data_IF_286899478348
#
_entry.id   IF_286899478348
#
_cell.length_a   1.000
_cell.length_b   1.000
_cell.length_c   1.000
_cell.angle_alpha   90.00
_cell.angle_beta   90.00
_cell.angle_gamma   90.00
#
_symmetry.space_group_name_H-M   'P 1'
#
loop_
_entity.id
_entity.type
_entity.pdbx_description
1 polymer ?
#
# COMPACT_ATOMS: atom_id res chain seq x y z
N UNK A 1 -38.25 0.28 41.44
CA UNK A 1 -38.29 0.98 39.81
C UNK A 1 -37.10 1.77 40.07
N UNK A 2 -36.17 1.23 39.52
CA UNK A 2 -35.02 1.82 39.42
C UNK A 2 -34.47 2.02 37.57
N UNK A 3 -33.72 2.93 36.90
CA UNK A 3 -32.73 4.28 37.24
C UNK A 3 -32.91 4.54 35.90
N UNK A 4 -32.09 6.39 35.86
CA UNK A 4 -32.45 7.04 35.21
C UNK A 4 -31.90 6.53 33.77
N UNK A 5 -32.42 6.84 32.18
CA UNK A 5 -31.70 7.27 31.06
C UNK A 5 -30.96 8.01 30.95
N UNK A 6 -29.79 8.58 31.26
CA UNK A 6 -28.96 9.58 31.43
C UNK A 6 -29.16 9.83 29.90
N UNK A 7 -30.10 10.66 28.74
CA UNK A 7 -29.51 11.20 28.00
C UNK A 7 -29.59 12.48 28.01
N UNK A 8 -27.85 12.49 27.11
CA UNK A 8 -27.18 13.75 27.34
C UNK A 8 -27.56 14.48 25.69
N UNK A 9 -27.20 16.16 25.97
CA UNK A 9 -27.24 16.80 24.93
C UNK A 9 -26.02 17.09 23.97
N UNK A 10 -26.04 17.27 22.84
CA UNK A 10 -25.42 17.28 21.53
C UNK A 10 -24.02 17.86 21.90
N UNK A 11 -23.61 18.69 22.99
CA UNK A 11 -22.47 18.98 23.57
C UNK A 11 -21.92 18.63 24.46
N UNK A 12 -22.63 17.82 25.37
CA UNK A 12 -22.26 16.93 26.59
C UNK A 12 -21.97 15.67 26.17
N UNK A 13 -22.62 14.90 25.02
CA UNK A 13 -22.41 14.00 24.22
C UNK A 13 -20.55 13.80 23.31
N UNK A 14 -20.70 15.46 22.57
CA UNK A 14 -19.63 15.67 22.25
C UNK A 14 -18.43 15.86 23.13
N UNK A 15 -18.20 16.32 24.24
CA UNK A 15 -17.56 16.43 25.20
C UNK A 15 -16.84 14.87 25.50
N UNK A 16 -18.02 14.19 25.56
CA UNK A 16 -17.92 12.72 25.81
C UNK A 16 -16.92 11.99 25.07
N UNK A 17 -17.03 12.15 23.85
CA UNK A 17 -16.60 11.69 22.37
C UNK A 17 -15.17 11.80 22.48
N UNK A 18 -14.82 13.48 23.21
CA UNK A 18 -13.35 14.40 23.12
C UNK A 18 -13.13 14.71 21.58
N UNK A 19 -14.42 14.88 20.90
CA UNK A 19 -15.01 15.63 19.42
C UNK A 19 -15.57 16.86 19.52
N UNK A 20 -15.87 17.67 18.58
CA UNK A 20 -16.06 19.14 18.50
C UNK A 20 -17.53 19.07 18.19
N UNK A 21 -18.22 19.58 18.53
CA UNK A 21 -20.49 19.42 18.33
C UNK A 21 -20.42 19.59 17.37
N UNK A 22 -19.98 20.69 16.41
CA UNK A 22 -20.35 20.36 14.91
C UNK A 22 -19.96 19.16 14.36
N UNK A 23 -19.08 18.23 14.67
CA UNK A 23 -18.34 16.94 14.10
C UNK A 23 -20.22 15.55 14.42
N UNK A 24 -20.60 16.13 15.93
CA UNK A 24 -22.09 15.51 16.03
C UNK A 24 -23.18 15.88 15.64
N UNK A 25 -23.51 17.45 15.18
CA UNK A 25 -24.20 17.28 14.15
C UNK A 25 -24.08 17.15 12.62
N UNK A 26 -23.08 16.67 12.12
CA UNK A 26 -22.65 16.32 11.17
C UNK A 26 -22.88 15.27 11.00
N UNK A 27 -23.21 14.49 12.16
CA UNK A 27 -23.77 12.56 12.33
C UNK A 27 -24.99 12.36 12.31
N UNK A 28 -25.23 13.40 12.95
CA UNK A 28 -27.08 13.60 12.62
C UNK A 28 -27.62 13.81 11.71
N UNK A 29 -26.95 14.98 10.68
CA UNK A 29 -27.46 15.45 9.25
C UNK A 29 -26.97 13.87 8.73
N UNK A 30 -26.16 13.33 8.30
CA UNK A 30 -25.35 12.29 8.02
C UNK A 30 -27.02 10.91 7.98
N UNK A 31 -27.90 11.38 9.22
CA UNK A 31 -28.81 9.77 9.61
C UNK A 31 -27.94 9.24 10.20
N UNK A 32 -26.37 9.20 10.60
CA UNK A 32 -25.95 7.67 11.30
C UNK A 32 -26.09 7.89 12.55
N UNK A 33 -26.68 8.80 13.49
CA UNK A 33 -27.34 8.85 14.99
C UNK A 33 -28.59 9.22 14.95
N UNK A 34 -29.76 8.87 13.67
CA UNK A 34 -30.50 9.10 13.76
C UNK A 34 -31.97 8.44 14.64
N UNK A 35 -31.32 6.72 14.49
CA UNK A 35 -32.28 5.88 15.56
C UNK A 35 -31.97 6.22 17.50
N UNK A 36 -30.57 6.99 17.66
CA UNK A 36 -30.25 7.12 19.09
C UNK A 36 -30.30 8.74 19.43
N UNK A 37 -31.50 9.51 18.89
CA UNK A 37 -31.81 10.93 19.20
C UNK A 37 -33.57 11.03 19.37
N UNK A 38 -34.06 11.30 20.92
CA UNK A 38 -34.92 11.95 20.88
C UNK A 38 -35.33 13.74 21.00
N UNK A 39 -36.19 13.84 20.15
CA UNK A 39 -35.72 15.45 19.80
C UNK A 39 -37.16 15.39 20.71
N UNK A 40 -36.84 16.94 21.67
CA UNK A 40 -37.88 17.71 22.34
C UNK A 40 -37.78 18.95 22.16
N UNK A 41 -38.78 19.79 21.94
CA UNK A 41 -39.03 21.00 21.32
C UNK A 41 -37.53 21.17 20.17
N UNK A 42 -36.77 22.35 20.97
CA UNK A 42 -35.84 22.55 20.33
C UNK A 42 -33.99 22.16 20.65
N UNK A 43 -34.26 21.36 21.56
CA UNK A 43 -32.98 20.50 21.87
C UNK A 43 -33.17 18.69 21.51
N UNK A 44 -31.95 18.39 21.68
CA UNK A 44 -32.02 17.21 20.89
C UNK A 44 -30.94 16.51 21.85
N UNK A 45 -31.44 15.59 22.36
CA UNK A 45 -31.44 14.54 23.55
C UNK A 45 -30.58 13.21 23.04
N UNK A 46 -29.56 12.91 22.78
CA UNK A 46 -28.63 11.83 22.47
C UNK A 46 -28.77 10.76 23.35
N UNK A 47 -28.93 8.98 23.21
CA UNK A 47 -28.65 7.71 24.13
C UNK A 47 -27.15 7.61 23.97
N UNK A 48 -26.41 7.87 24.81
CA UNK A 48 -24.71 7.83 24.79
C UNK A 48 -24.31 5.90 24.41
N UNK A 49 -25.36 5.31 24.75
CA UNK A 49 -24.48 3.84 24.25
C UNK A 49 -25.46 3.68 22.92
N UNK A 50 -26.37 3.96 22.39
CA UNK A 50 -26.85 3.55 21.28
C UNK A 50 -26.09 4.74 20.25
N UNK A 51 -26.00 5.74 20.67
CA UNK A 51 -24.76 6.65 19.76
C UNK A 51 -23.45 6.29 19.56
N UNK A 52 -23.08 5.49 20.40
CA UNK A 52 -21.35 4.86 20.64
C UNK A 52 -21.87 3.59 19.04
N UNK A 53 -22.74 2.82 19.54
CA UNK A 53 -23.05 2.03 18.97
C UNK A 53 -22.94 1.74 17.25
N UNK A 54 -24.06 3.03 16.96
CA UNK A 54 -24.32 3.83 15.85
C UNK A 54 -22.85 4.18 14.99
N UNK A 55 -22.07 4.82 15.90
CA UNK A 55 -20.46 5.81 15.26
C UNK A 55 -19.71 4.63 15.00
N UNK A 56 -19.62 3.31 15.85
CA UNK A 56 -19.01 2.22 15.19
C UNK A 56 -19.17 1.66 14.26
N UNK A 57 -20.50 1.33 13.90
CA UNK A 57 -20.80 0.22 12.84
C UNK A 57 -20.92 1.29 11.63
N UNK A 58 -20.57 2.55 11.26
CA UNK A 58 -20.74 3.09 10.60
C UNK A 58 -19.57 3.81 10.01
N UNK A 59 -18.76 4.41 10.80
CA UNK A 59 -17.36 5.23 11.09
C UNK A 59 -15.76 4.36 10.82
N UNK A 60 -15.98 2.84 11.45
CA UNK A 60 -14.82 2.37 11.25
C UNK A 60 -14.38 1.46 10.31
N UNK A 61 -13.65 1.61 9.63
CA UNK A 61 -13.39 0.61 8.48
C UNK A 61 -12.86 -0.71 8.86
N UNK A 62 -12.08 -0.54 9.85
CA UNK A 62 -11.61 -2.02 10.57
C UNK A 62 -13.02 -2.42 11.08
N UNK A 63 -13.15 -1.98 11.53
CA UNK A 63 -14.89 -2.78 12.12
C UNK A 63 -16.03 -3.56 11.06
N UNK A 64 -15.92 -3.11 9.90
CA UNK A 64 -16.27 -3.67 8.69
C UNK A 64 -15.66 -5.01 7.92
N UNK A 65 -14.40 -4.36 8.15
CA UNK A 65 -13.03 -5.84 8.00
C UNK A 65 -13.64 -7.21 8.85
N UNK A 66 -13.74 -6.80 10.11
CA UNK A 66 -14.66 -7.78 11.54
C UNK A 66 -15.56 -8.58 11.06
N UNK A 67 -16.78 -7.89 10.86
CA UNK A 67 -18.44 -7.97 10.71
C UNK A 67 -18.39 -8.88 9.44
N UNK A 68 -17.49 -8.75 8.45
CA UNK A 68 -16.92 -9.60 7.52
C UNK A 68 -16.91 -11.16 7.58
N UNK A 69 -15.50 -10.75 8.85
CA UNK A 69 -15.06 -12.10 8.89
C UNK A 69 -16.33 -13.05 9.65
N UNK A 70 -16.80 -12.43 10.89
CA UNK A 70 -17.37 -13.10 11.84
C UNK A 70 -19.04 -13.77 11.50
N UNK A 71 -19.69 -12.52 10.23
CA UNK A 71 -20.92 -13.39 9.70
C UNK A 71 -20.73 -14.53 8.56
N UNK A 72 -21.34 -15.84 9.54
CA UNK A 72 -21.77 -16.59 8.12
C UNK A 72 -22.98 -16.23 7.43
N UNK A 73 -22.50 -16.48 6.66
CA UNK A 73 -23.53 -15.72 4.95
C UNK A 73 -25.05 -15.71 5.72
N UNK A 74 -25.60 -14.62 6.14
CA UNK A 74 -27.12 -14.45 6.02
C UNK A 74 -27.43 -14.25 5.18
N UNK A 75 -28.25 -15.24 4.01
CA UNK A 75 -28.79 -14.88 2.50
C UNK A 75 -30.03 -13.88 3.40
N UNK A 76 -30.03 -12.50 3.03
CA UNK A 76 -31.17 -11.31 3.04
C UNK A 76 -31.91 -11.68 1.79
N UNK A 77 -32.62 -12.26 0.92
CA UNK A 77 -33.42 -12.55 -0.06
C UNK A 77 -34.15 -11.29 0.20
N UNK A 78 -33.62 -9.66 -0.79
CA UNK A 78 -34.44 -8.81 -1.47
C UNK A 78 -34.50 -9.28 -2.94
N UNK A 79 -34.97 -10.05 -3.33
CA UNK A 79 -34.86 -10.44 -4.53
C UNK A 79 -35.10 -8.88 -5.72
N UNK A 80 -33.89 -8.99 -6.90
CA UNK A 80 -34.11 -8.10 -7.76
C UNK A 80 -33.07 -6.50 -7.94
N UNK A 81 -32.47 -6.15 -6.97
CA UNK A 81 -31.14 -5.28 -7.29
C UNK A 81 -30.50 -5.66 -6.65
N UNK A 82 -29.47 -6.95 -6.57
CA UNK A 82 -28.32 -7.56 -6.05
C UNK A 82 -27.09 -8.24 -6.92
N UNK A 83 -27.64 -8.81 -8.07
CA UNK A 83 -26.57 -9.30 -8.85
C UNK A 83 -26.22 -8.08 -9.97
N UNK A 84 -26.73 -6.86 -10.15
CA UNK A 84 -26.45 -5.30 -10.87
C UNK A 84 -25.32 -4.94 -10.43
N UNK A 85 -24.92 -4.87 -9.05
CA UNK A 85 -24.31 -4.52 -7.49
C UNK A 85 -22.70 -5.45 -8.24
N UNK A 86 -23.50 -6.57 -7.42
CA UNK A 86 -22.11 -7.55 -7.52
C UNK A 86 -21.41 -7.98 -8.71
N UNK A 87 -22.21 -7.55 -9.85
CA UNK A 87 -21.56 -7.87 -11.51
C UNK A 87 -21.15 -6.81 -11.58
N UNK A 88 -21.27 -4.96 -11.42
CA UNK A 88 -20.68 -3.73 -11.59
C UNK A 88 -19.34 -3.46 -10.46
N UNK A 89 -19.79 -4.57 -9.73
CA UNK A 89 -18.02 -4.20 -8.76
C UNK A 89 -17.39 -5.48 -9.17
N UNK A 90 -17.32 -7.10 -9.83
CA UNK A 90 -16.83 -7.28 -10.84
C UNK A 90 -15.82 -6.92 -11.29
N UNK A 91 -16.77 -6.23 -12.38
CA UNK A 91 -16.53 -5.56 -14.02
C UNK A 91 -15.41 -4.49 -13.25
N UNK A 92 -15.67 -3.62 -12.43
CA UNK A 92 -14.83 -2.75 -12.32
C UNK A 92 -13.34 -3.02 -11.54
N UNK A 93 -13.09 -4.36 -10.75
CA UNK A 93 -11.97 -4.87 -10.60
C UNK A 93 -11.48 -5.68 -11.73
N UNK A 94 -12.19 -6.21 -12.39
CA UNK A 94 -11.59 -6.75 -13.78
C UNK A 94 -10.93 -5.89 -14.79
N UNK A 95 -11.93 -4.39 -14.90
CA UNK A 95 -11.23 -3.35 -15.68
C UNK A 95 -9.94 -3.01 -15.41
N UNK A 96 -10.01 -2.73 -14.08
CA UNK A 96 -8.55 -2.49 -13.28
C UNK A 96 -7.32 -3.47 -13.42
N UNK A 97 -7.78 -4.73 -13.06
CA UNK A 97 -6.60 -5.56 -13.39
C UNK A 97 -6.16 -5.69 -14.60
N UNK A 98 -7.37 -5.70 -15.94
CA UNK A 98 -6.89 -5.53 -17.24
C UNK A 98 -6.05 -4.27 -17.72
N UNK A 99 -6.02 -3.02 -17.05
CA UNK A 99 -6.08 -1.99 -16.80
C UNK A 99 -4.01 -1.77 -16.32
N UNK A 100 -3.92 -2.54 -15.33
CA UNK A 100 -2.65 -3.22 -14.92
C UNK A 100 -2.15 -3.86 -15.72
N UNK A 101 -2.59 -4.84 -16.52
CA UNK A 101 -2.22 -6.15 -17.10
C UNK A 101 -1.68 -5.18 -18.42
N UNK A 102 -2.00 -3.98 -19.01
CA UNK A 102 -2.33 -3.52 -20.20
C UNK A 102 -1.09 -2.70 -19.98
N UNK A 103 -1.06 -2.18 -19.08
CA UNK A 103 -0.09 -1.09 -18.57
C UNK A 103 1.46 -1.68 -18.31
N UNK A 104 1.56 -3.16 -17.79
CA UNK A 104 2.17 -3.64 -17.51
C UNK A 104 3.05 -4.57 -18.89
N UNK A 105 2.47 -4.93 -19.62
CA UNK A 105 1.98 -5.10 -20.84
C UNK A 105 2.60 -4.02 -21.91
N UNK A 106 2.77 -2.63 -22.08
CA UNK A 106 2.84 -1.21 -22.40
C UNK A 106 4.13 -0.95 -21.67
N UNK A 107 5.01 -1.74 -20.57
CA UNK A 107 5.82 -1.66 -20.62
C UNK A 107 6.39 -0.50 -20.03
N UNK A 108 5.51 0.39 -18.96
CA UNK A 108 5.01 1.62 -18.02
C UNK A 108 4.93 0.46 -16.53
N UNK A 109 5.12 -0.24 -15.69
CA UNK A 109 5.20 -1.22 -14.83
C UNK A 109 5.85 -2.13 -14.75
N UNK A 110 7.27 -2.24 -14.49
CA UNK A 110 8.09 -3.05 -14.28
C UNK A 110 8.27 -3.01 -12.43
N UNK A 111 7.88 -4.77 -12.53
CA UNK A 111 8.33 -5.11 -10.73
C UNK A 111 9.77 -4.42 -9.95
N UNK A 112 9.97 -3.44 -9.09
CA UNK A 112 10.66 -2.75 -8.11
C UNK A 112 11.41 -4.38 -7.90
N UNK A 113 10.70 -4.72 -7.58
CA UNK A 113 11.53 -6.28 -7.02
C UNK A 113 12.26 -6.65 -7.85
N UNK A 114 11.90 -6.92 -9.45
CA UNK A 114 12.84 -7.20 -9.83
C UNK A 114 14.02 -6.72 -10.59
N UNK A 115 13.60 -5.14 -10.68
CA UNK A 115 14.74 -4.63 -10.75
C UNK A 115 15.67 -4.22 -9.98
N UNK A 116 15.59 -4.25 -8.28
CA UNK A 116 16.39 -4.03 -7.61
C UNK A 116 17.48 -5.84 -7.22
N UNK A 117 16.94 -6.54 -7.77
CA UNK A 117 17.45 -7.96 -7.75
C UNK A 117 18.47 -7.96 -9.15
N UNK A 118 17.78 -7.51 -10.10
CA UNK A 118 18.89 -7.55 -11.35
C UNK A 118 20.13 -6.51 -11.22
N UNK A 119 20.07 -5.22 -10.44
CA UNK A 119 20.85 -4.30 -10.46
C UNK A 119 22.04 -4.80 -9.07
N UNK A 120 20.88 -5.80 -7.63
CA UNK A 120 22.17 -5.99 -6.80
C UNK A 120 23.00 -7.24 -7.40
N UNK A 121 22.26 -8.08 -8.21
CA UNK A 121 23.08 -9.09 -9.14
C UNK A 121 24.42 -8.41 -10.15
N UNK A 122 23.71 -7.19 -11.26
CA UNK A 122 24.40 -6.64 -11.80
C UNK A 122 25.89 -6.46 -11.14
N UNK A 123 25.57 -5.43 -9.97
CA UNK A 123 26.83 -5.00 -9.01
C UNK A 123 27.85 -6.22 -8.48
N UNK A 124 27.23 -7.03 -7.66
CA UNK A 124 27.89 -8.30 -7.28
C UNK A 124 28.70 -8.95 -8.77
N UNK A 125 28.61 -9.07 -9.57
CA UNK A 125 29.09 -9.41 -10.72
C UNK A 125 30.23 -8.44 -11.37
N UNK A 126 29.87 -7.10 -10.96
CA UNK A 126 31.24 -6.53 -11.25
C UNK A 126 32.07 -6.37 -10.52
N UNK A 127 31.34 -6.38 -8.83
CA UNK A 127 32.39 -6.16 -7.74
C UNK A 127 33.62 -7.91 -7.90
N UNK A 128 32.63 -9.01 -7.98
CA UNK A 128 33.34 -10.17 -8.67
C UNK A 128 34.46 -10.03 -10.00
N UNK A 129 34.06 -9.17 -10.72
CA UNK A 129 35.45 -8.82 -11.67
C UNK A 129 36.27 -8.19 -12.03
N UNK A 130 35.74 -7.02 -10.80
CA UNK A 130 36.84 -5.94 -10.30
C UNK A 130 38.09 -6.59 -9.42
N UNK A 131 37.60 -7.80 -8.59
CA UNK A 131 38.73 -8.45 -7.67
C UNK A 131 38.85 -10.08 -8.09
N UNK A 132 38.79 -10.13 -9.39
CA UNK A 132 39.93 -10.77 -10.26
C UNK A 132 40.57 -10.66 -10.81
N UNK A 133 40.86 -9.29 -10.83
CA UNK A 133 41.79 -8.40 -11.95
C UNK A 133 43.49 -9.02 -11.16
N UNK A 134 43.32 -8.70 -10.05
CA UNK A 134 44.90 -9.31 -9.48
C UNK A 134 45.42 -10.66 -9.92
N UNK A 135 44.49 -11.92 -9.64
CA UNK A 135 44.63 -13.11 -10.13
C UNK A 135 45.43 -13.45 -11.61
N UNK A 136 44.57 -12.20 -12.69
CA UNK A 136 44.68 -12.45 -14.00
C UNK A 136 45.70 -11.47 -14.37
N UNK A 137 46.35 -10.37 -13.74
CA UNK A 137 47.16 -9.78 -13.86
C UNK A 137 48.30 -9.71 -13.15
N UNK A 138 49.21 -10.51 -11.59
CA UNK A 138 49.82 -10.84 -11.06
C UNK A 138 51.01 -11.48 -11.73
N UNK A 139 51.37 -12.59 -12.65
CA UNK A 139 51.74 -13.04 -13.26
C UNK A 139 52.34 -12.71 -14.42
N UNK A 140 51.61 -11.21 -15.37
CA UNK A 140 52.32 -10.66 -16.01
C UNK A 140 52.73 -9.66 -15.53
N UNK A 141 52.24 -8.83 -14.04
CA UNK A 141 52.98 -7.80 -13.40
C UNK A 141 54.23 -8.01 -12.63
N UNK A 142 54.48 -9.75 -12.34
CA UNK A 142 55.74 -10.04 -11.94
C UNK A 142 56.67 -10.58 -12.86
N UNK A 143 56.45 -10.36 -13.87
CA UNK A 143 57.69 -10.95 -15.17
C UNK A 143 57.81 -9.63 -15.50
N UNK A 144 57.29 -8.50 -15.22
CA UNK A 144 57.79 -6.72 -15.95
C UNK A 144 58.50 -6.43 -15.16
N UNK A 145 59.75 -5.67 -15.43
CA UNK A 145 60.38 -5.35 -14.57
C UNK A 145 60.13 -3.45 -14.77
N UNK A 146 59.94 -3.04 -16.02
CA UNK A 146 59.33 -1.82 -16.06
C UNK A 146 58.12 -1.45 -15.66
N UNK A 147 58.07 -0.02 -14.51
CA UNK A 147 56.82 -0.01 -13.93
C UNK A 147 55.59 0.68 -15.04
N UNK A 148 56.12 1.44 -15.97
CA UNK A 148 54.92 1.90 -17.18
C UNK A 148 54.68 0.82 -17.87
N UNK A 149 55.13 -0.52 -18.07
CA UNK A 149 54.34 -1.38 -18.88
C UNK A 149 53.71 -2.46 -18.21
N UNK A 150 54.31 -2.62 -16.56
CA UNK A 150 52.96 -2.74 -15.53
C UNK A 150 51.90 -1.70 -15.49
N UNK A 151 51.64 -0.86 -15.49
CA UNK A 151 50.43 0.33 -15.55
C UNK A 151 49.63 -0.40 -16.72
N UNK A 152 50.32 0.04 -18.18
CA UNK A 152 49.68 -0.65 -19.32
C UNK A 152 49.26 -1.57 -19.38
N UNK A 153 49.47 -2.79 -18.73
CA UNK A 153 48.78 -3.81 -18.55
C UNK A 153 47.68 -4.18 -17.74
N UNK A 154 47.51 -3.35 -16.47
CA UNK A 154 47.02 -2.98 -15.39
C UNK A 154 45.51 -2.23 -15.96
N UNK A 155 46.36 -1.08 -16.50
CA UNK A 155 44.89 -0.23 -17.43
C UNK A 155 44.21 -0.81 -18.93
N UNK A 156 45.18 -1.98 -19.27
CA UNK A 156 44.20 -2.69 -20.38
C UNK A 156 43.16 -3.66 -20.24
N UNK A 157 43.77 -4.10 -18.72
CA UNK A 157 42.15 -5.30 -18.16
C UNK A 157 41.50 -4.73 -17.42
N UNK A 158 41.93 -3.25 -16.60
CA UNK A 158 40.82 -2.23 -16.36
C UNK A 158 39.62 -2.16 -17.41
N UNK A 159 40.38 -1.28 -18.32
CA UNK A 159 39.34 -0.67 -19.29
C UNK A 159 38.39 -2.12 -20.18
N UNK A 160 39.29 -3.17 -20.29
CA UNK A 160 38.37 -4.05 -21.15
C UNK A 160 37.01 -4.67 -20.25
N UNK A 161 37.56 -4.68 -19.15
CA UNK A 161 36.17 -5.05 -17.76
C UNK A 161 35.10 -3.91 -18.09
N UNK A 162 35.55 -2.42 -18.06
CA UNK A 162 34.64 -1.64 -17.88
C UNK A 162 33.86 -2.05 -19.01
N UNK A 163 34.60 -2.00 -20.25
CA UNK A 163 33.92 -2.13 -21.43
C UNK A 163 33.30 -3.15 -21.53
N UNK A 164 33.36 -4.56 -21.00
CA UNK A 164 32.37 -5.79 -20.65
C UNK A 164 30.93 -5.38 -19.81
N UNK A 165 31.67 -4.76 -18.85
CA UNK A 165 30.37 -4.46 -17.96
C UNK A 165 29.26 -3.42 -18.50
N UNK A 166 30.18 -1.75 -19.43
CA UNK A 166 28.87 -1.03 -20.43
C UNK A 166 27.77 -1.95 -20.75
N UNK A 167 29.01 -3.10 -21.27
CA UNK A 167 27.98 -3.84 -22.73
C UNK A 167 26.48 -4.76 -22.00
N UNK A 168 27.39 -5.10 -21.38
CA UNK A 168 26.41 -5.93 -20.00
C UNK A 168 24.90 -5.27 -19.36
N UNK A 169 25.66 -3.90 -19.01
CA UNK A 169 24.44 -2.97 -18.60
C UNK A 169 23.41 -2.62 -19.84
N UNK A 170 23.86 -2.23 -20.84
CA UNK A 170 22.90 -2.05 -22.05
C UNK A 170 22.60 -2.82 -22.46
N UNK A 171 22.89 -4.36 -22.64
CA UNK A 171 21.83 -5.65 -22.58
C UNK A 171 20.60 -5.95 -21.31
N UNK A 172 20.84 -5.29 -20.43
CA UNK A 172 19.95 -5.53 -19.24
C UNK A 172 18.68 -3.91 -19.45
N UNK A 173 19.76 -3.28 -20.10
CA UNK A 173 18.44 -1.71 -20.61
C UNK A 173 17.41 -1.74 -21.76
N UNK A 174 17.38 -3.07 -22.56
CA UNK A 174 16.73 -3.23 -23.52
C UNK A 174 15.72 -4.40 -23.14
#
# INVERSE_FOLDING_TARGET
MPKQKHELTQQEFAALLGIHQSRVSRYIKSGILDSAIRREGRRTFIDPEKAKDNLRANLDPAYHAKAISDAEPEQKTTGGLDVTTARALKMHYEAGLKKLEYEQKRGKLIEIEKIETAAFNAARKIRDQCLAIPDRCAALVAAESDRFECNTILKREITFILENLANELEELSR
#
